data_IF_471215753658
#
_entry.id   IF_471215753658
#
_cell.length_a   1.000
_cell.length_b   1.000
_cell.length_c   1.000
_cell.angle_alpha   90.00
_cell.angle_beta   90.00
_cell.angle_gamma   90.00
#
_symmetry.space_group_name_H-M   'P 1'
#
loop_
_entity.id
_entity.type
_entity.pdbx_description
1 polymer ?
#
# COMPACT_ATOMS: atom_id res chain seq x y z
N UNK A 1 -17.09 -5.15 3.41
CA UNK A 1 -16.13 -4.32 4.06
C UNK A 1 -16.21 -2.59 3.71
N UNK A 2 -16.39 -1.85 4.34
CA UNK A 2 -16.47 -0.33 4.44
C UNK A 2 -14.71 0.06 4.14
N UNK A 3 -14.58 1.21 3.36
CA UNK A 3 -13.16 2.13 3.44
C UNK A 3 -12.91 2.25 4.79
N UNK A 4 -13.72 2.65 5.74
CA UNK A 4 -13.41 3.03 6.95
C UNK A 4 -12.48 2.48 7.67
N UNK A 5 -13.17 0.67 7.52
CA UNK A 5 -12.61 -0.24 8.47
C UNK A 5 -10.59 -0.13 8.42
N UNK A 6 -10.65 0.13 7.22
CA UNK A 6 -9.04 0.55 7.03
C UNK A 6 -8.42 1.62 7.36
N UNK A 7 -8.82 2.36 8.20
CA UNK A 7 -8.49 3.95 8.93
C UNK A 7 -8.26 3.82 10.71
N UNK A 8 -7.10 4.11 10.89
CA UNK A 8 -6.68 4.62 12.51
C UNK A 8 -6.13 5.67 12.58
N UNK A 9 -6.96 6.54 13.49
CA UNK A 9 -5.73 7.74 14.53
C UNK A 9 -4.20 7.36 14.93
N UNK A 10 -3.28 7.91 14.50
CA UNK A 10 -2.10 7.41 15.25
C UNK A 10 -1.34 9.15 14.38
N UNK A 11 -0.88 9.89 16.13
CA UNK A 11 -0.22 10.96 16.31
C UNK A 11 -1.03 12.21 16.18
N UNK A 12 -2.53 12.12 15.60
CA UNK A 12 -3.15 13.03 15.54
C UNK A 12 -3.68 13.00 14.08
N UNK A 13 -2.99 12.17 13.83
CA UNK A 13 -3.08 11.77 11.78
C UNK A 13 -4.27 10.57 11.60
N UNK A 14 -4.87 10.58 10.07
CA UNK A 14 -5.61 9.60 9.95
C UNK A 14 -4.82 8.71 9.03
N UNK A 15 -4.44 7.20 9.51
CA UNK A 15 -3.50 6.38 8.62
C UNK A 15 -4.25 5.05 7.96
N UNK A 16 -4.40 4.94 6.91
CA UNK A 16 -4.31 3.56 6.20
C UNK A 16 -3.96 1.97 6.76
N UNK A 17 -4.45 1.31 7.10
CA UNK A 17 -3.61 0.30 7.43
C UNK A 17 -4.47 -1.18 7.02
N UNK A 18 -3.50 -2.08 7.02
CA UNK A 18 -4.79 -3.50 6.52
C UNK A 18 -4.64 -4.84 7.86
N UNK A 19 -5.33 -4.99 8.52
CA UNK A 19 -5.72 -6.26 9.29
C UNK A 19 -5.08 -6.81 8.98
N UNK A 20 -3.69 -7.58 9.59
CA UNK A 20 -3.48 -8.70 9.36
C UNK A 20 -3.85 -9.84 10.34
N UNK A 21 -4.25 -9.77 11.45
CA UNK A 21 -4.91 -10.57 12.53
C UNK A 21 -5.15 -9.94 13.76
N UNK A 22 -5.33 -11.31 14.67
CA UNK A 22 -5.75 -11.00 15.95
C UNK A 22 -4.95 -11.90 16.96
N UNK A 23 -4.77 -11.53 18.17
CA UNK A 23 -3.78 -12.42 18.78
C UNK A 23 -4.33 -12.49 20.18
N UNK A 24 -4.61 -13.34 21.33
CA UNK A 24 -5.13 -12.99 22.42
C UNK A 24 -6.14 -11.77 22.48
N UNK A 25 -5.47 -10.69 23.47
CA UNK A 25 -6.39 -8.90 23.41
C UNK A 25 -4.93 -8.11 22.26
N UNK A 26 -4.57 -8.94 21.64
CA UNK A 26 -4.07 -7.78 20.23
C UNK A 26 -5.13 -7.65 19.02
N UNK A 27 -4.65 -6.41 18.39
CA UNK A 27 -5.22 -6.45 16.90
C UNK A 27 -3.48 -6.04 16.23
N UNK A 28 -3.39 -6.64 15.26
CA UNK A 28 -1.95 -6.56 14.56
C UNK A 28 -2.68 -6.03 12.97
N UNK A 29 -2.30 -5.18 12.44
CA UNK A 29 -2.10 -4.10 11.35
C UNK A 29 -0.94 -3.76 10.80
N UNK A 30 -1.09 -3.97 9.47
CA UNK A 30 -0.12 -3.32 8.83
C UNK A 30 -0.13 -2.23 7.89
N UNK A 31 1.15 -0.81 8.50
CA UNK A 31 0.44 0.57 7.70
C UNK A 31 1.87 0.19 6.92
N UNK A 32 0.98 0.49 5.87
CA UNK A 32 1.75 0.18 4.20
C UNK A 32 2.48 1.31 3.53
N UNK A 33 2.46 2.42 4.09
CA UNK A 33 3.34 3.55 4.03
C UNK A 33 4.14 3.22 4.35
N UNK A 34 4.11 3.33 5.53
CA UNK A 34 5.42 3.22 6.79
C UNK A 34 6.61 1.52 6.48
N UNK A 35 5.78 1.05 6.13
CA UNK A 35 6.27 -0.75 5.82
C UNK A 35 6.38 -1.02 7.80
N UNK A 36 5.77 -0.67 8.58
CA UNK A 36 5.34 -0.92 10.14
C UNK A 36 4.32 -1.98 10.23
N UNK A 37 4.57 -2.60 11.87
CA UNK A 37 3.78 -3.09 12.28
C UNK A 37 2.91 -2.22 13.20
N UNK A 38 1.56 -1.96 13.16
CA UNK A 38 0.88 -1.57 13.60
C UNK A 38 -0.04 -2.54 15.25
N UNK A 39 0.14 -2.38 16.41
CA UNK A 39 -0.46 -3.03 17.58
C UNK A 39 -1.32 -2.48 17.89
N UNK A 40 -2.83 -3.26 18.61
CA UNK A 40 -3.42 -2.56 18.96
C UNK A 40 -3.61 -3.11 19.99
N UNK A 41 -4.25 -2.69 21.55
CA UNK A 41 -4.50 -3.94 22.49
C UNK A 41 -6.40 -3.45 23.16
N UNK A 42 -7.04 -4.12 23.78
CA UNK A 42 -7.90 -4.28 23.67
C UNK A 42 -8.48 -2.72 24.73
N UNK A 43 -7.09 -2.31 25.49
CA UNK A 43 -7.18 -0.76 25.47
C UNK A 43 -7.30 0.25 24.63
N UNK A 44 -7.42 -0.02 23.28
CA UNK A 44 -7.11 0.82 22.67
C UNK A 44 -5.41 1.75 22.59
N UNK A 45 -4.50 1.12 23.35
CA UNK A 45 -3.22 1.93 23.31
C UNK A 45 -2.59 1.07 21.57
N UNK A 46 -2.19 2.38 21.25
CA UNK A 46 -1.41 1.95 19.35
C UNK A 46 0.07 1.74 19.83
N UNK A 47 0.36 0.79 19.57
CA UNK A 47 2.38 0.87 19.55
C UNK A 47 2.79 0.51 17.65
N UNK A 48 3.41 1.07 17.50
CA UNK A 48 4.42 0.82 16.73
C UNK A 48 5.55 0.07 16.45
N UNK A 49 5.95 -0.74 15.45
CA UNK A 49 6.79 -1.65 15.59
C UNK A 49 7.70 -1.58 14.02
N UNK A 50 9.00 -1.82 13.96
CA UNK A 50 9.68 -1.97 12.75
C UNK A 50 9.72 -3.65 12.84
N UNK A 51 9.39 -3.90 10.92
CA UNK A 51 8.93 -5.46 10.80
C UNK A 51 10.42 -5.49 10.21
N UNK A 52 11.43 -6.64 11.02
CA UNK A 52 12.74 -6.95 10.35
C UNK A 52 13.03 -7.73 9.70
N UNK A 53 11.52 -8.98 9.90
CA UNK A 53 11.51 -10.20 8.79
C UNK A 53 10.11 -10.83 9.01
N UNK A 54 10.01 -11.42 7.74
CA UNK A 54 8.44 -12.23 7.28
C UNK A 54 8.79 -13.68 8.08
N UNK A 55 8.57 -14.75 8.87
CA UNK A 55 8.99 -15.96 8.99
C UNK A 55 7.38 -16.31 8.12
N UNK A 56 7.65 -17.09 7.29
CA UNK A 56 6.69 -18.14 6.63
C UNK A 56 5.38 -17.44 5.55
N UNK A 57 4.21 -17.46 5.48
CA UNK A 57 3.57 -17.43 4.67
C UNK A 57 2.50 -17.12 5.35
N UNK A 58 2.24 -16.80 6.71
CA UNK A 58 0.94 -16.33 7.68
C UNK A 58 1.25 -15.61 9.22
N UNK A 59 0.40 -14.62 9.55
CA UNK A 59 0.18 -13.24 10.20
C UNK A 59 0.82 -13.50 11.59
N UNK A 60 1.42 -14.44 11.93
CA UNK A 60 2.12 -14.77 13.24
C UNK A 60 3.55 -14.87 13.00
N UNK A 61 3.97 -14.68 11.93
CA UNK A 61 5.61 -14.97 11.61
C UNK A 61 5.76 -13.61 11.49
N UNK A 62 6.08 -12.61 12.62
CA UNK A 62 6.80 -11.14 12.64
C UNK A 62 8.24 -11.42 13.48
N UNK A 63 9.55 -10.98 12.91
CA UNK A 63 10.25 -10.54 14.12
C UNK A 63 10.33 -8.58 13.80
N UNK A 64 10.11 -8.43 15.09
CA UNK A 64 10.01 -7.23 15.26
C UNK A 64 11.04 -6.36 16.03
N UNK A 65 10.93 -5.08 15.87
CA UNK A 65 12.01 -4.77 16.75
C UNK A 65 11.42 -3.22 17.15
N UNK A 66 11.96 -2.32 17.80
CA UNK A 66 11.80 -0.98 18.13
C UNK A 66 12.00 -0.07 16.92
N UNK A 67 10.98 0.43 16.83
CA UNK A 67 10.57 1.74 15.73
C UNK A 67 11.86 3.00 16.44
N UNK A 68 12.69 2.98 15.68
CA UNK A 68 14.12 3.83 15.66
C UNK A 68 13.79 5.32 15.25
N UNK A 69 12.95 5.54 13.92
CA UNK A 69 12.83 6.49 13.50
C UNK A 69 11.78 7.48 14.21
N UNK A 70 11.47 9.03 14.10
CA UNK A 70 10.67 9.57 14.21
C UNK A 70 9.52 9.53 13.30
N UNK A 71 8.14 9.75 13.66
CA UNK A 71 6.89 9.69 12.89
C UNK A 71 6.91 10.16 11.62
N UNK A 72 7.23 11.67 11.28
CA UNK A 72 7.54 12.20 10.34
C UNK A 72 8.30 11.82 9.15
N UNK A 73 9.30 10.85 9.43
CA UNK A 73 9.80 9.97 8.64
C UNK A 73 9.39 8.85 8.38
N UNK A 74 9.21 8.30 9.26
CA UNK A 74 8.09 7.06 8.91
C UNK A 74 7.28 6.89 7.81
N UNK A 75 6.18 8.27 8.23
CA UNK A 75 5.48 8.65 7.40
C UNK A 75 5.40 9.28 5.73
N UNK A 76 6.68 9.17 5.44
CA UNK A 76 7.19 9.42 4.85
C UNK A 76 7.73 8.30 3.79
N UNK A 77 8.13 7.72 4.29
CA UNK A 77 8.96 6.62 3.81
C UNK A 77 8.58 6.51 2.17
N UNK A 78 9.88 6.16 1.27
CA UNK A 78 9.26 5.78 -0.10
C UNK A 78 9.00 4.38 -0.79
N UNK A 79 7.95 4.29 -1.69
CA UNK A 79 7.00 3.03 -1.86
C UNK A 79 7.46 2.73 -3.29
N UNK A 80 8.31 1.66 -3.70
CA UNK A 80 8.72 1.33 -5.47
C UNK A 80 8.05 0.22 -5.85
N UNK A 81 7.24 0.56 -6.82
CA UNK A 81 6.85 -0.34 -7.47
C UNK A 81 7.88 -0.76 -8.68
N UNK A 82 7.79 -2.56 -8.75
CA UNK A 82 8.33 -3.09 -10.30
C UNK A 82 7.23 -3.26 -10.55
N UNK A 83 7.55 -2.30 -12.15
CA UNK A 83 6.27 -2.73 -13.32
C UNK A 83 7.16 -3.21 -14.10
N UNK A 84 7.11 -4.00 -14.54
CA UNK A 84 7.32 -5.04 -15.52
C UNK A 84 9.20 -4.70 -15.22
N UNK A 85 10.12 -4.38 -16.53
CA UNK A 85 11.64 -3.76 -15.81
C UNK A 85 11.74 -2.93 -15.24
N UNK A 86 10.86 -2.13 -15.02
CA UNK A 86 11.32 -0.74 -14.45
C UNK A 86 10.88 -0.09 -12.52
N UNK A 87 11.51 0.33 -12.37
CA UNK A 87 11.17 0.74 -11.01
C UNK A 87 10.58 2.06 -10.76
N UNK A 88 9.59 2.40 -10.24
CA UNK A 88 8.69 3.83 -9.72
C UNK A 88 8.52 3.86 -8.55
N UNK A 89 9.03 4.93 -8.08
CA UNK A 89 8.59 5.64 -7.03
C UNK A 89 7.24 6.28 -7.07
N UNK A 90 6.42 5.96 -5.71
CA UNK A 90 5.08 6.68 -5.84
C UNK A 90 4.65 5.14 -4.79
N UNK A 91 3.59 6.44 -4.18
CA UNK A 91 2.89 5.81 -3.15
C UNK A 91 1.79 4.94 -3.69
N UNK A 92 0.91 5.21 -4.57
CA UNK A 92 0.00 4.44 -6.02
C UNK A 92 0.35 4.81 -6.98
N UNK A 93 -0.66 3.51 -8.15
CA UNK A 93 -0.17 4.29 -9.39
C UNK A 93 -1.59 3.85 -10.07
N UNK A 94 -1.64 4.62 -11.16
CA UNK A 94 -2.95 4.93 -11.94
C UNK A 94 -2.32 4.24 -13.30
N UNK A 95 -2.14 3.27 -13.66
CA UNK A 95 -1.73 2.59 -15.06
C UNK A 95 -2.80 2.59 -16.55
N UNK A 96 -2.62 3.33 -17.11
CA UNK A 96 -3.59 3.05 -18.88
C UNK A 96 -3.02 2.13 -19.17
N UNK A 97 -4.15 1.44 -19.72
CA UNK A 97 -3.97 0.10 -19.97
C UNK A 97 -4.37 -0.07 -21.93
N UNK A 98 -4.31 -0.47 -22.97
CA UNK A 98 -4.69 -0.30 -24.06
C UNK A 98 -5.04 -1.71 -24.51
N UNK A 99 -4.72 -2.67 -24.10
CA UNK A 99 -5.31 -4.17 -24.35
C UNK A 99 -5.19 -5.29 -23.30
N UNK A 100 -5.91 -6.12 -23.26
CA UNK A 100 -6.35 -7.25 -22.31
C UNK A 100 -4.98 -7.92 -21.85
N UNK A 101 -4.37 -8.40 -22.83
CA UNK A 101 -2.63 -8.43 -22.70
C UNK A 101 -2.10 -7.45 -21.89
N UNK A 102 -1.90 -6.33 -21.96
CA UNK A 102 -1.20 -5.00 -21.27
C UNK A 102 -2.07 -5.29 -20.03
N UNK A 103 -2.94 -5.57 -19.15
CA UNK A 103 -3.79 -5.48 -18.26
C UNK A 103 -3.04 -6.67 -17.52
N UNK A 104 -3.59 -7.72 -17.95
CA UNK A 104 -2.61 -8.61 -17.47
C UNK A 104 -0.95 -8.96 -17.26
N UNK A 105 -0.12 -8.13 -18.07
CA UNK A 105 1.07 -7.82 -17.70
C UNK A 105 1.25 -7.07 -15.97
N UNK A 106 0.40 -6.06 -16.56
CA UNK A 106 -0.03 -4.82 -15.35
C UNK A 106 0.05 -5.96 -13.91
N UNK A 107 -0.74 -6.81 -13.82
CA UNK A 107 -0.91 -7.97 -12.40
C UNK A 107 -0.09 -8.77 -12.33
N UNK A 108 1.25 -8.33 -12.93
CA UNK A 108 2.25 -9.21 -12.46
C UNK A 108 2.96 -8.30 -11.20
N UNK A 109 2.74 -6.46 -11.18
CA UNK A 109 3.52 -5.33 -10.99
C UNK A 109 3.33 -5.50 -9.08
N UNK A 110 4.23 -5.43 -8.47
CA UNK A 110 4.33 -5.18 -7.00
C UNK A 110 4.82 -4.19 -6.37
N UNK A 111 4.50 -3.79 -4.95
CA UNK A 111 5.45 -2.44 -4.48
C UNK A 111 6.52 -3.67 -3.59
N UNK A 112 7.59 -2.56 -3.17
CA UNK A 112 8.02 -3.27 -2.10
C UNK A 112 7.46 -2.88 -1.00
N UNK A 113 6.06 -3.93 -0.76
CA UNK A 113 5.62 -3.65 0.79
C UNK A 113 4.54 -4.76 0.64
N UNK A 114 4.76 -5.56 1.95
CA UNK A 114 4.23 -6.53 2.26
C UNK A 114 2.31 -6.75 1.83
N UNK A 115 1.67 -5.84 1.45
CA UNK A 115 0.27 -5.84 1.32
C UNK A 115 0.11 -4.65 0.27
N UNK A 116 -0.54 -5.16 -0.72
CA UNK A 116 -1.16 -3.72 -1.85
C UNK A 116 -2.13 -4.45 -2.44
N UNK A 117 -2.59 -3.63 -3.46
CA UNK A 117 -3.78 -3.56 -4.08
C UNK A 117 -4.00 -3.75 -5.56
N UNK A 118 -4.54 -4.74 -6.33
CA UNK A 118 -4.88 -4.34 -7.41
C UNK A 118 -6.36 -3.97 -7.68
N UNK A 119 -6.14 -3.13 -8.51
CA UNK A 119 -8.19 -2.71 -8.64
C UNK A 119 -8.21 -2.20 -10.31
N UNK A 120 -9.33 -2.51 -10.76
CA UNK A 120 -9.67 -2.28 -11.97
C UNK A 120 -10.92 -1.12 -12.12
N UNK A 121 -10.56 -0.19 -13.25
CA UNK A 121 -11.54 0.81 -13.45
C UNK A 121 -12.44 1.73 -12.04
N UNK A 122 -11.46 1.84 -11.15
CA UNK A 122 -12.41 2.41 -9.63
C UNK A 122 -11.41 3.87 -10.07
N UNK A 123 -11.99 4.74 -9.46
CA UNK A 123 -12.14 6.11 -9.14
C UNK A 123 -10.59 6.71 -8.17
N UNK A 124 -9.48 6.62 -8.65
CA UNK A 124 -8.17 7.19 -8.04
C UNK A 124 -8.51 8.01 -6.43
N UNK A 125 -9.62 8.93 -6.14
CA UNK A 125 -9.79 9.63 -5.40
C UNK A 125 -10.02 8.84 -4.28
N UNK A 126 -11.19 8.00 -4.37
CA UNK A 126 -11.75 7.07 -3.06
C UNK A 126 -10.41 6.86 -2.32
N UNK A 127 -9.34 6.39 -3.45
CA UNK A 127 -7.89 5.72 -2.21
C UNK A 127 -6.87 6.89 -2.19
N UNK A 128 -7.32 8.28 -2.54
CA UNK A 128 -6.00 9.09 -2.16
C UNK A 128 -5.07 8.99 -0.63
N UNK A 129 -5.98 8.72 0.14
CA UNK A 129 -5.16 8.79 1.49
C UNK A 129 -4.89 7.00 1.99
N UNK A 130 -4.96 5.86 0.75
CA UNK A 130 -4.75 4.64 0.66
C UNK A 130 -2.89 4.85 0.49
N UNK A 131 -2.51 3.84 0.79
CA UNK A 131 -0.91 3.53 0.21
C UNK A 131 -1.13 1.85 -0.87
N UNK A 132 -0.09 1.98 -2.16
CA UNK A 132 0.23 0.89 -2.12
C UNK A 132 -0.66 0.05 -3.39
N UNK A 133 -1.41 1.11 -3.65
CA UNK A 133 -2.76 0.70 -4.60
C UNK A 133 -2.34 1.12 -6.14
N UNK A 134 -2.71 0.05 -6.95
CA UNK A 134 -2.69 -0.09 -8.44
C UNK A 134 -3.81 -0.20 -9.23
N UNK A 135 -4.10 1.04 -9.45
CA UNK A 135 -5.52 1.45 -10.46
C UNK A 135 -5.29 0.53 -11.67
N UNK A 136 -5.44 -0.15 -12.30
CA UNK A 136 -6.01 -0.31 -13.88
C UNK A 136 -6.43 0.05 -14.54
N UNK A 137 -6.93 0.90 -15.58
CA UNK A 137 -8.27 1.57 -16.67
C UNK A 137 -7.77 1.32 -18.14
N UNK A 138 -8.80 1.50 -19.10
CA UNK A 138 -8.47 1.73 -20.50
C UNK A 138 -8.39 3.13 -19.94
N UNK A 139 -9.38 4.48 -19.31
CA UNK A 139 -9.51 5.68 -19.22
C UNK A 139 -8.55 6.40 -18.86
N UNK A 140 -7.99 7.53 -19.53
CA UNK A 140 -6.54 7.87 -19.72
C UNK A 140 -7.80 9.58 -18.57
N UNK A 141 -7.34 9.89 -17.74
CA UNK A 141 -7.56 10.53 -16.58
C UNK A 141 -6.65 11.79 -16.47
N UNK A 142 -6.85 12.75 -16.52
CA UNK A 142 -5.50 13.92 -16.19
C UNK A 142 -5.32 14.58 -14.65
N UNK A 143 -6.48 14.30 -14.03
CA UNK A 143 -6.70 14.78 -12.41
C UNK A 143 -6.31 13.63 -11.68
N UNK A 144 -5.19 13.51 -11.25
CA UNK A 144 -5.10 12.36 -10.36
C UNK A 144 -4.95 13.33 -8.78
N UNK A 145 -4.99 12.19 -7.67
CA UNK A 145 -4.33 13.01 -6.37
C UNK A 145 -2.95 12.79 -6.55
N UNK A 146 -2.37 13.55 -5.97
CA UNK A 146 -0.54 13.43 -5.95
C UNK A 146 -0.17 12.32 -5.21
N UNK A 147 -0.61 11.24 -4.64
CA UNK A 147 -0.40 10.13 -4.17
C UNK A 147 -0.02 9.04 -5.13
N UNK A 148 -1.02 9.29 -6.53
CA UNK A 148 -0.69 8.79 -7.87
C UNK A 148 0.10 9.00 -8.96
N UNK A 149 0.74 8.53 -8.96
CA UNK A 149 1.71 8.18 -10.58
C UNK A 149 0.68 7.50 -11.46
N UNK A 150 0.69 8.66 -12.74
CA UNK A 150 -0.04 8.08 -13.83
C UNK A 150 1.58 7.07 -14.69
N UNK A 151 1.22 5.73 -15.10
CA UNK A 151 1.69 5.36 -16.24
C UNK A 151 1.19 4.74 -17.43
N UNK A 152 1.26 4.65 -18.49
CA UNK A 152 0.76 3.95 -19.70
C UNK A 152 1.65 2.69 -19.78
N UNK A 153 0.49 1.48 -20.49
CA UNK A 153 1.24 0.20 -21.28
C UNK A 153 0.40 0.52 -22.17
N UNK A 154 1.14 0.32 -23.73
CA UNK A 154 0.57 0.26 -24.77
C UNK A 154 1.69 -0.73 -25.50
N UNK A 155 0.63 -1.75 -25.89
CA UNK A 155 1.54 -3.00 -26.75
C UNK A 155 2.69 -3.69 -25.82
N UNK A 156 2.40 -4.14 -24.49
CA UNK A 156 3.70 -4.59 -23.58
C UNK A 156 4.94 -3.10 -23.01
N UNK A 157 4.66 -2.31 -23.77
CA UNK A 157 5.92 -1.44 -23.02
C UNK A 157 5.15 -0.17 -22.68
N UNK A 158 5.79 0.12 -21.42
CA UNK A 158 5.68 1.04 -20.36
C UNK A 158 6.20 2.38 -20.64
N UNK A 159 5.07 3.45 -20.95
CA UNK A 159 5.40 4.55 -21.03
C UNK A 159 5.56 5.64 -19.43
N UNK A 160 6.22 6.33 -19.19
CA UNK A 160 6.11 7.13 -18.09
C UNK A 160 5.93 8.96 -17.95
#
# INVERSE_FOLDING_TARGET
MTVEEYFLNYNGERIFVVLLGSAGNKYYFYYPKGDTLVIIDNEGKIEMKEILEVVGSAPAGFKVGELTEPWEKVKSRPVFWKVLDKEIQSDNIYAVFSTLQDYRLLETSTPDRLKSFFLRDQDPWEYKDWCCVMIASQKDINNLPSTFRKIYLKNGKLEI
#
